data_IF_445210812382
#
_entry.id   IF_445210812382
#
_cell.length_a   1.000
_cell.length_b   1.000
_cell.length_c   1.000
_cell.angle_alpha   90.00
_cell.angle_beta   90.00
_cell.angle_gamma   90.00
#
_symmetry.space_group_name_H-M   'P 1'
#
loop_
_entity.id
_entity.type
_entity.pdbx_description
1 polymer ?
#
# COMPACT_ATOMS: atom_id res chain seq x y z
N UNK A 1 -4.07 -3.30 3.75
CA UNK A 1 -4.59 -1.45 3.89
C UNK A 1 -6.01 -1.31 4.13
N UNK A 2 -5.92 0.00 4.51
CA UNK A 2 -8.03 0.73 5.01
C UNK A 2 -7.78 1.69 4.27
N UNK A 3 -9.09 2.10 4.13
CA UNK A 3 -9.99 3.28 3.41
C UNK A 3 -10.60 3.99 4.79
N UNK A 4 -10.58 5.24 4.48
CA UNK A 4 -11.25 6.02 5.47
C UNK A 4 -11.75 7.41 4.75
N UNK A 5 -12.93 7.33 5.15
CA UNK A 5 -13.86 8.96 4.49
C UNK A 5 -13.82 10.27 5.80
N UNK A 6 -13.83 11.22 5.43
CA UNK A 6 -14.45 12.39 6.30
C UNK A 6 -16.13 12.28 6.10
N UNK A 7 -16.74 12.26 7.25
CA UNK A 7 -18.34 12.15 7.16
C UNK A 7 -18.57 12.30 8.69
N UNK A 8 -19.56 13.58 9.25
CA UNK A 8 -19.79 13.42 10.03
C UNK A 8 -18.85 14.56 11.13
N UNK A 9 -18.55 15.88 10.48
CA UNK A 9 -17.12 16.34 11.00
C UNK A 9 -16.21 14.86 11.76
N UNK A 10 -15.98 14.11 11.32
CA UNK A 10 -14.50 13.14 11.52
C UNK A 10 -14.08 11.97 10.24
N UNK A 11 -12.92 11.86 10.61
CA UNK A 11 -12.97 10.23 9.43
C UNK A 11 -13.79 9.04 10.27
N UNK A 12 -14.18 8.81 9.28
CA UNK A 12 -14.56 6.88 9.66
C UNK A 12 -13.68 5.96 8.67
N UNK A 13 -13.49 5.15 9.58
CA UNK A 13 -12.33 3.54 9.04
C UNK A 13 -13.92 2.40 7.96
N UNK A 14 -13.68 2.80 6.81
CA UNK A 14 -14.87 1.81 6.46
C UNK A 14 -14.24 -0.02 6.75
N UNK A 15 -14.84 -0.90 7.13
CA UNK A 15 -15.21 -1.83 6.67
C UNK A 15 -15.59 -2.58 5.71
N UNK A 16 -14.96 -3.59 5.41
CA UNK A 16 -14.62 -4.38 4.18
C UNK A 16 -15.82 -5.44 3.89
N UNK A 17 -16.00 -5.89 3.39
CA UNK A 17 -17.05 -7.00 3.50
C UNK A 17 -17.26 -8.44 4.25
N UNK A 18 -16.09 -8.47 4.73
CA UNK A 18 -16.08 -9.34 5.88
C UNK A 18 -15.76 -8.26 7.48
N UNK A 19 -16.49 -7.70 7.39
CA UNK A 19 -16.77 -6.96 8.44
C UNK A 19 -15.71 -6.00 9.51
N UNK A 20 -14.29 -6.29 8.43
CA UNK A 20 -12.75 -5.99 9.13
C UNK A 20 -12.51 -4.18 8.72
N UNK A 21 -11.96 -3.76 9.07
CA UNK A 21 -11.62 -2.44 8.97
C UNK A 21 -10.44 -1.91 8.58
N UNK A 22 -9.28 -3.13 8.28
CA UNK A 22 -8.29 -3.49 7.58
C UNK A 22 -8.50 -4.60 6.64
N UNK A 23 -7.86 -4.44 5.24
CA UNK A 23 -8.06 -5.30 4.15
C UNK A 23 -6.41 -6.03 3.98
N UNK A 24 -5.99 -7.12 4.09
CA UNK A 24 -5.06 -7.74 3.46
C UNK A 24 -4.49 -7.13 2.27
N UNK A 25 -3.30 -6.89 1.85
CA UNK A 25 -2.93 -6.01 0.30
C UNK A 25 -2.38 -7.76 -0.26
N UNK A 26 -3.55 -8.50 -0.60
CA UNK A 26 -3.42 -9.89 -0.80
C UNK A 26 -3.67 -9.82 -2.46
N UNK A 27 -2.95 -10.27 -3.37
CA UNK A 27 -3.91 -10.62 -4.67
C UNK A 27 -3.88 -12.31 -4.93
N UNK A 28 -4.90 -12.70 -5.33
CA UNK A 28 -4.65 -14.54 -5.96
C UNK A 28 -4.97 -14.50 -6.73
N UNK A 29 -4.57 -15.60 -7.69
CA UNK A 29 -5.50 -15.67 -9.51
C UNK A 29 -5.40 -17.52 -9.16
N UNK A 30 -6.50 -17.92 -9.79
CA UNK A 30 -6.81 -18.92 -10.01
C UNK A 30 -7.23 -19.53 -11.34
N UNK A 31 -7.83 -20.86 -11.66
CA UNK A 31 -8.02 -21.04 -12.97
C UNK A 31 -9.34 -20.49 -13.13
N UNK A 32 -10.44 -19.97 -12.35
CA UNK A 32 -11.23 -19.07 -12.47
C UNK A 32 -11.64 -17.27 -11.77
N UNK A 33 -11.13 -17.47 -11.46
CA UNK A 33 -11.02 -15.59 -10.43
C UNK A 33 -9.84 -15.17 -9.88
N UNK A 34 -10.06 -13.81 -10.07
CA UNK A 34 -9.20 -13.27 -8.93
C UNK A 34 -9.24 -12.65 -7.44
N UNK A 35 -9.09 -13.05 -6.46
CA UNK A 35 -8.99 -12.64 -5.27
C UNK A 35 -8.64 -11.43 -4.76
N UNK A 36 -9.41 -10.55 -4.24
CA UNK A 36 -8.63 -9.44 -3.17
C UNK A 36 -8.72 -9.96 -1.53
N UNK A 37 -7.63 -9.43 -0.98
CA UNK A 37 -8.12 -9.29 0.65
C UNK A 37 -8.46 -10.34 1.68
N UNK A 38 -9.33 -10.47 1.89
CA UNK A 38 -9.36 -11.69 3.13
C UNK A 38 -9.46 -12.78 2.32
N UNK A 39 -10.16 -13.40 1.56
CA UNK A 39 -10.27 -14.27 -0.08
C UNK A 39 -8.63 -14.47 -0.09
N UNK A 40 -8.39 -13.89 -0.97
CA UNK A 40 -6.83 -14.08 -1.14
C UNK A 40 -5.72 -14.29 -0.09
N UNK A 41 -5.89 -13.84 1.02
CA UNK A 41 -4.89 -14.20 2.10
C UNK A 41 -5.56 -15.78 2.77
N UNK A 42 -6.86 -16.05 2.32
CA UNK A 42 -6.81 -17.21 3.42
C UNK A 42 -6.66 -18.45 2.87
N UNK A 43 -6.32 -18.03 1.12
CA UNK A 43 -6.11 -19.03 -0.07
C UNK A 43 -4.59 -19.59 -0.19
N UNK A 44 -3.67 -18.29 0.60
CA UNK A 44 -2.52 -18.47 0.39
C UNK A 44 -1.73 -19.82 0.35
N UNK A 45 -1.87 -20.56 1.46
CA UNK A 45 -1.26 -21.70 1.93
C UNK A 45 -1.72 -22.64 0.62
N UNK A 46 -2.46 -22.51 0.63
CA UNK A 46 -3.09 -23.66 -0.73
C UNK A 46 -2.78 -23.44 -2.17
N UNK A 47 -2.14 -21.94 -2.75
CA UNK A 47 -2.07 -21.73 -3.54
C UNK A 47 -0.95 -20.48 -3.66
N UNK A 48 0.00 -20.74 -2.84
CA UNK A 48 1.20 -19.55 -2.75
C UNK A 48 1.72 -19.29 -3.41
N UNK A 49 2.10 -19.95 -5.12
CA UNK A 49 2.75 -19.32 -5.94
C UNK A 49 1.60 -18.44 -6.63
N UNK A 50 0.81 -18.30 -6.86
CA UNK A 50 0.02 -17.25 -7.32
C UNK A 50 -1.08 -16.62 -6.18
N UNK A 51 -0.83 -16.82 -5.14
CA UNK A 51 -1.33 -15.57 -3.95
C UNK A 51 0.21 -14.32 -3.98
N UNK A 52 -0.11 -13.11 -4.36
CA UNK A 52 1.24 -12.51 -4.40
C UNK A 52 0.53 -11.10 -3.12
N UNK A 53 1.81 -10.98 -2.25
CA UNK A 53 1.67 -10.44 -1.20
C UNK A 53 3.07 -8.91 -1.34
N UNK A 54 3.12 -8.57 -0.67
CA UNK A 54 4.24 -7.38 -0.38
C UNK A 54 4.49 -7.03 -1.43
N UNK A 55 3.48 -6.59 -2.57
CA UNK A 55 3.89 -5.59 -4.15
C UNK A 55 4.66 -4.21 -3.16
N UNK A 56 4.00 -3.83 -1.93
CA UNK A 56 4.50 -2.63 -1.82
C UNK A 56 6.50 -2.75 -1.94
N UNK A 57 7.34 -3.89 -1.84
CA UNK A 57 8.69 -3.92 -1.30
C UNK A 57 9.22 -3.87 -2.89
N UNK A 58 8.22 -4.40 -3.99
CA UNK A 58 8.95 -4.27 -5.57
C UNK A 58 8.59 -2.85 -6.28
N UNK A 59 7.43 -2.26 -5.74
CA UNK A 59 6.76 -1.35 -6.43
C UNK A 59 7.74 -0.09 -6.67
N UNK A 60 8.33 0.65 -7.78
CA UNK A 60 8.92 1.62 -8.42
C UNK A 60 11.00 1.15 -8.14
N UNK A 61 10.74 -0.04 -7.13
CA UNK A 61 12.25 -0.56 -7.59
C UNK A 61 12.48 -1.50 -8.85
N UNK A 62 13.98 -1.50 -9.08
CA UNK A 62 14.39 -2.44 -10.37
C UNK A 62 14.96 -3.93 -10.10
N UNK A 63 14.76 -4.31 -10.62
CA UNK A 63 15.05 -6.12 -10.49
C UNK A 63 16.34 -6.33 -9.96
N UNK A 64 16.97 -5.84 -10.61
CA UNK A 64 19.12 -5.65 -10.50
C UNK A 64 19.05 -5.19 -9.11
N UNK A 65 17.91 -4.76 -8.31
CA UNK A 65 18.29 -3.89 -7.37
C UNK A 65 19.01 -4.62 -5.96
N UNK A 66 19.60 -4.89 -4.92
CA UNK A 66 20.15 -6.01 -4.35
C UNK A 66 19.47 -5.86 -3.29
N UNK A 67 18.39 -5.10 -2.84
CA UNK A 67 17.16 -5.13 -2.48
C UNK A 67 16.61 -5.71 -2.60
N UNK A 68 15.65 -5.83 -3.95
CA UNK A 68 14.90 -6.60 -4.43
C UNK A 68 15.16 -8.22 -4.17
N UNK A 69 16.68 -8.14 -5.04
CA UNK A 69 17.42 -9.73 -4.81
C UNK A 69 17.20 -10.26 -3.57
N UNK A 70 17.24 -9.62 -2.81
CA UNK A 70 17.02 -10.32 -1.46
C UNK A 70 15.73 -10.90 -0.87
N UNK A 71 14.74 -9.77 -1.25
CA UNK A 71 13.70 -10.02 -0.87
C UNK A 71 12.80 -11.36 -1.93
N UNK A 72 13.71 -11.03 -3.02
CA UNK A 72 12.55 -12.95 -4.10
C UNK A 72 12.71 -14.34 -3.38
N UNK A 73 13.90 -13.78 -2.41
CA UNK A 73 14.46 -15.44 -1.89
C UNK A 73 12.95 -15.69 -0.79
N UNK A 74 12.49 -15.03 -0.45
CA UNK A 74 11.45 -14.91 0.21
C UNK A 74 9.57 -15.20 0.10
N UNK A 75 9.78 -14.87 -1.27
CA UNK A 75 8.40 -14.63 -2.03
C UNK A 75 8.47 -16.52 -2.63
N UNK A 76 7.19 -16.83 -2.03
CA UNK A 76 6.39 -17.90 -3.25
C UNK A 76 6.18 -18.05 -4.31
N UNK A 77 6.07 -16.76 -4.60
CA UNK A 77 5.63 -16.57 -6.19
C UNK A 77 6.89 -15.82 -6.90
N UNK A 78 6.69 -16.39 -8.08
CA UNK A 78 7.89 -15.85 -8.99
C UNK A 78 7.93 -14.15 -9.43
N UNK A 79 9.28 -13.97 -9.59
CA UNK A 79 9.73 -12.80 -10.02
C UNK A 79 10.55 -12.60 -11.18
N UNK A 80 10.09 -12.34 -12.13
CA UNK A 80 11.07 -12.14 -13.17
C UNK A 80 11.31 -10.88 -13.68
N UNK A 81 12.64 -10.47 -14.48
CA UNK A 81 12.84 -9.09 -14.90
C UNK A 81 11.92 -8.94 -16.52
N UNK A 82 11.34 -7.69 -16.50
CA UNK A 82 10.82 -7.19 -17.32
C UNK A 82 11.42 -5.88 -18.34
N UNK A 83 11.31 -5.70 -19.42
CA UNK A 83 11.44 -4.24 -19.92
C UNK A 83 11.71 -3.59 -18.96
N UNK A 84 13.13 -2.89 -18.95
CA UNK A 84 13.44 -1.51 -18.72
C UNK A 84 14.27 -2.06 -17.20
N UNK A 85 14.30 -3.54 -17.00
CA UNK A 85 14.67 -3.86 -15.21
C UNK A 85 13.66 -4.06 -14.40
N UNK A 86 12.69 -3.63 -15.31
CA UNK A 86 11.03 -4.05 -13.91
C UNK A 86 10.99 -5.22 -13.95
N UNK A 87 10.80 -5.29 -11.95
CA UNK A 87 10.86 -6.85 -11.79
C UNK A 87 9.01 -7.03 -11.94
N UNK A 88 8.38 -8.65 -12.46
CA UNK A 88 7.03 -8.39 -12.54
C UNK A 88 6.89 -9.82 -12.19
N UNK A 89 5.96 -9.79 -11.97
CA UNK A 89 5.39 -10.79 -10.48
C UNK A 89 4.43 -11.69 -12.04
N UNK A 90 4.85 -12.91 -11.88
CA UNK A 90 4.58 -14.17 -12.86
C UNK A 90 3.44 -15.13 -11.99
N UNK A 91 2.22 -14.96 -12.59
CA UNK A 91 1.06 -16.64 -12.22
C UNK A 91 0.74 -16.82 -13.47
N UNK A 92 0.19 -18.31 -12.62
CA UNK A 92 -1.27 -18.68 -13.24
C UNK A 92 -2.70 -18.28 -13.65
N UNK A 93 -3.05 -18.07 -14.17
CA UNK A 93 -4.20 -17.23 -14.19
C UNK A 93 -5.21 -17.62 -15.44
N UNK A 94 -6.51 -18.54 -15.10
CA UNK A 94 -7.70 -18.70 -16.32
C UNK A 94 -6.80 -19.79 -17.37
N UNK A 95 -5.68 -20.25 -16.69
CA UNK A 95 -5.24 -21.50 -17.73
C UNK A 95 -3.85 -20.85 -18.33
N UNK A 96 -4.13 -19.49 -18.45
CA UNK A 96 -2.57 -18.64 -18.96
C UNK A 96 -1.37 -18.49 -17.82
N UNK A 97 -0.55 -18.15 -18.33
CA UNK A 97 1.00 -17.71 -17.68
C UNK A 97 0.55 -16.03 -17.73
N UNK A 98 0.56 -15.24 -17.10
CA UNK A 98 0.47 -13.80 -16.49
C UNK A 98 1.61 -13.11 -16.11
N UNK A 99 2.12 -12.07 -16.35
CA UNK A 99 2.96 -11.23 -15.41
C UNK A 99 2.44 -10.00 -15.72
N UNK A 100 2.54 -9.85 -14.37
CA UNK A 100 2.01 -7.99 -13.71
C UNK A 100 2.94 -7.60 -12.94
N UNK A 101 3.06 -6.14 -13.69
CA UNK A 101 4.20 -5.05 -12.58
C UNK A 101 3.37 -4.85 -11.28
N UNK A 102 4.34 -5.04 -10.14
CA UNK A 102 4.11 -4.27 -8.50
C UNK A 102 2.90 -3.67 -8.88
N UNK A 103 2.98 -1.84 -9.51
CA UNK A 103 2.06 -0.92 -9.63
C UNK A 103 0.61 -1.79 -10.36
N UNK A 104 0.71 -2.66 -10.92
CA UNK A 104 -1.07 -3.36 -11.63
C UNK A 104 -1.00 -4.00 -10.13
N UNK A 105 -0.60 -4.69 -9.83
CA UNK A 105 -0.96 -5.88 -8.37
C UNK A 105 -1.35 -4.38 -6.94
N UNK A 106 -0.95 -3.54 -6.72
CA UNK A 106 -1.25 -2.60 -6.35
C UNK A 106 -2.09 -1.97 -6.52
N UNK A 107 -2.69 -1.43 -7.84
CA UNK A 107 -4.20 -1.03 -8.28
C UNK A 107 -5.24 -2.05 -7.92
N UNK A 108 -5.24 -3.18 -7.98
CA UNK A 108 -6.22 -4.27 -7.83
C UNK A 108 -6.77 -4.32 -5.72
N UNK A 109 -5.46 -4.10 -5.64
CA UNK A 109 -5.97 -3.59 -3.73
C UNK A 109 -6.54 -2.57 -3.59
N UNK A 110 -6.51 -1.08 -4.61
CA UNK A 110 -6.73 -0.13 -4.65
C UNK A 110 -8.22 -0.08 -4.90
N UNK A 111 -8.18 -0.69 -5.80
CA UNK A 111 -10.19 -1.24 -6.87
C UNK A 111 -10.73 -1.50 -5.57
N UNK A 112 -10.38 -2.56 -4.59
CA UNK A 112 -10.88 -3.13 -3.64
C UNK A 112 -11.13 -2.36 -2.72
N UNK A 113 -10.22 -1.26 -2.27
CA UNK A 113 -10.59 0.10 -1.12
C UNK A 113 -11.75 0.77 -1.58
N UNK A 114 -11.47 1.46 -3.20
CA UNK A 114 -12.37 2.32 -3.57
C UNK A 114 -13.88 1.34 -3.95
N UNK A 115 -13.81 0.25 -4.25
CA UNK A 115 -15.72 -0.63 -4.06
C UNK A 115 -15.81 -0.51 -2.47
N UNK A 116 -14.91 -0.45 -1.39
CA UNK A 116 -15.38 -0.88 -0.08
C UNK A 116 -15.85 0.52 0.49
N UNK A 117 -15.41 2.00 0.16
CA UNK A 117 -15.61 2.97 -0.18
C UNK A 117 -16.97 3.76 -0.95
N UNK A 118 -17.16 3.03 -1.92
CA UNK A 118 -18.46 3.41 -2.89
C UNK A 118 -19.67 2.10 -2.01
N UNK A 119 -19.24 1.45 -2.10
CA UNK A 119 -20.26 0.58 -1.18
C UNK A 119 -20.70 0.98 0.26
N UNK A 120 -20.12 1.53 0.98
CA UNK A 120 -20.17 2.34 1.93
C UNK A 120 -21.26 3.64 2.17
N UNK A 121 -20.79 4.64 1.02
CA UNK A 121 -20.91 5.85 0.76
C UNK A 121 -22.27 5.87 -0.53
N UNK A 122 -22.14 4.75 -0.93
CA UNK A 122 -23.89 4.73 -2.07
C UNK A 122 -23.40 5.48 -3.42
N UNK A 123 -22.03 5.80 -3.62
CA UNK A 123 -21.69 6.93 -4.46
C UNK A 123 -20.76 6.47 -5.22
N UNK A 124 -20.12 6.62 -6.48
CA UNK A 124 -18.61 7.01 -7.15
C UNK A 124 -17.55 7.40 -6.04
N UNK A 125 -16.43 6.89 -6.00
CA UNK A 125 -15.54 7.57 -5.96
C UNK A 125 -14.54 7.86 -6.50
N UNK A 126 -13.49 9.43 -6.91
CA UNK A 126 -13.43 9.30 -7.77
C UNK A 126 -11.82 9.89 -7.20
N UNK A 127 -12.04 10.76 -5.94
CA UNK A 127 -10.30 11.34 -5.46
C UNK A 127 -9.88 10.41 -4.40
N UNK A 128 -8.55 10.48 -4.44
CA UNK A 128 -8.39 10.11 -2.94
C UNK A 128 -6.80 10.91 -2.62
N UNK A 129 -6.52 10.57 -1.31
CA UNK A 129 -5.48 10.83 -0.88
C UNK A 129 -4.63 9.35 -0.73
N UNK A 130 -3.17 9.03 -1.01
CA UNK A 130 -2.78 7.68 -0.79
C UNK A 130 -1.02 7.91 -0.33
N UNK A 131 -1.12 6.99 0.98
CA UNK A 131 -0.33 7.14 2.12
C UNK A 131 0.82 5.93 1.56
N UNK A 132 2.23 6.71 2.01
CA UNK A 132 3.45 5.54 1.36
C UNK A 132 4.63 5.90 2.65
N UNK A 133 5.79 4.99 2.68
CA UNK A 133 6.65 4.89 4.28
C UNK A 133 7.29 6.13 3.61
N UNK A 134 8.11 6.39 4.72
CA UNK A 134 8.28 7.54 4.87
C UNK A 134 9.95 7.71 3.85
N UNK A 135 10.32 6.37 3.57
CA UNK A 135 11.83 6.37 3.38
C UNK A 135 11.38 6.40 1.64
N UNK A 136 9.86 5.87 1.43
CA UNK A 136 9.92 5.64 -0.29
C UNK A 136 10.51 6.68 -1.12
N UNK A 137 10.97 6.61 -1.87
CA UNK A 137 12.17 7.67 -3.18
C UNK A 137 10.96 8.14 -4.24
N UNK A 138 10.88 9.00 -5.17
CA UNK A 138 10.34 9.54 -5.88
C UNK A 138 9.66 8.41 -7.19
N UNK A 139 10.71 7.55 -7.24
CA UNK A 139 10.48 6.16 -8.19
C UNK A 139 9.60 5.67 -7.61
N UNK A 140 8.88 4.73 -6.14
CA UNK A 140 8.15 4.01 -5.57
C UNK A 140 7.11 5.02 -5.65
N UNK A 141 7.01 6.41 -5.01
CA UNK A 141 5.89 7.78 -4.78
C UNK A 141 5.66 7.80 -6.35
N UNK A 142 6.05 7.85 -7.15
CA UNK A 142 5.42 7.74 -9.17
C UNK A 142 4.71 6.74 -9.10
N UNK A 143 5.19 5.51 -9.25
CA UNK A 143 4.94 4.21 -9.39
C UNK A 143 3.45 3.89 -8.03
N UNK A 144 3.37 4.65 -7.17
CA UNK A 144 2.28 4.53 -6.35
C UNK A 144 1.21 5.01 -6.55
N UNK A 145 1.57 6.25 -7.37
CA UNK A 145 0.74 7.66 -7.92
C UNK A 145 -0.18 6.69 -9.19
N UNK A 146 0.65 5.91 -10.09
CA UNK A 146 0.33 5.31 -11.02
C UNK A 146 -0.73 4.27 -10.80
N UNK A 147 -0.44 3.37 -9.46
CA UNK A 147 -1.54 2.52 -9.44
C UNK A 147 -2.76 2.96 -9.14
N UNK A 148 -2.65 4.04 -8.52
CA UNK A 148 -3.70 5.06 -8.30
C UNK A 148 -4.88 5.58 -9.59
N UNK A 149 -4.11 5.53 -10.35
CA UNK A 149 -4.28 5.89 -12.10
C UNK A 149 -4.82 4.64 -12.43
N UNK A 150 -4.18 3.65 -12.37
CA UNK A 150 -4.86 2.59 -12.82
C UNK A 150 -6.26 2.04 -12.45
N UNK A 151 -6.14 1.86 -11.20
CA UNK A 151 -7.37 1.88 -10.53
C UNK A 151 -8.74 2.52 -10.47
N UNK A 152 -8.57 3.33 -11.42
CA UNK A 152 -9.22 4.61 -11.40
C UNK A 152 -9.90 5.79 -10.99
N UNK A 153 -8.62 6.43 -9.68
CA UNK A 153 -8.83 7.53 -8.86
C UNK A 153 -7.75 8.76 -9.32
N UNK A 154 -7.99 9.65 -9.09
CA UNK A 154 -7.39 10.98 -9.22
C UNK A 154 -6.98 11.20 -7.86
N UNK A 155 -5.61 10.61 -8.05
CA UNK A 155 -4.89 11.11 -6.73
C UNK A 155 -4.28 12.49 -6.88
N UNK A 156 -4.74 12.99 -5.62
CA UNK A 156 -4.84 14.27 -5.12
C UNK A 156 -3.25 14.74 -4.72
N UNK A 157 -2.72 13.68 -3.67
CA UNK A 157 -1.75 13.79 -2.65
C UNK A 157 -1.20 12.06 -2.50
N UNK A 158 0.08 12.20 -2.67
CA UNK A 158 0.87 11.10 -1.54
C UNK A 158 1.69 12.01 -0.67
N UNK A 159 1.16 11.31 0.86
CA UNK A 159 1.69 11.55 1.79
C UNK A 159 2.33 10.74 2.67
N UNK A 160 3.38 10.73 3.74
CA UNK A 160 3.88 9.58 4.39
C UNK A 160 2.90 9.43 5.33
N UNK A 161 2.93 7.96 5.66
CA UNK A 161 2.54 6.87 6.64
C UNK A 161 2.90 7.65 8.34
N UNK A 162 3.86 7.57 8.56
CA UNK A 162 4.47 8.28 10.12
C UNK A 162 3.77 9.89 10.03
N UNK A 163 3.39 11.08 8.85
CA UNK A 163 3.06 11.84 9.05
C UNK A 163 1.20 12.21 9.29
N UNK A 164 0.43 11.00 8.20
CA UNK A 164 -0.50 10.71 8.41
C UNK A 164 -1.34 10.15 9.94
N UNK A 165 -0.21 9.89 10.19
CA UNK A 165 -0.46 8.93 11.98
C UNK A 165 -0.21 10.20 12.23
N UNK A 166 0.74 11.32 12.41
CA UNK A 166 0.90 12.40 13.69
C UNK A 166 -0.88 13.17 13.12
N UNK A 167 -1.42 13.60 11.97
CA UNK A 167 -2.28 14.32 11.60
C UNK A 167 -3.42 13.73 12.63
N UNK A 168 -3.41 12.68 12.58
CA UNK A 168 -4.76 12.05 12.83
C UNK A 168 -4.75 12.19 14.52
N UNK A 169 -3.98 12.23 15.11
CA UNK A 169 -3.61 12.14 16.39
C UNK A 169 -3.72 13.62 16.85
N UNK A 170 -3.68 14.90 15.74
CA UNK A 170 -4.36 16.47 16.02
C UNK A 170 -3.44 16.86 16.09
N UNK A 171 -2.11 16.51 16.14
CA UNK A 171 -0.81 16.94 16.41
C UNK A 171 -0.18 18.31 15.86
N UNK A 172 -0.90 18.57 13.95
CA UNK A 172 -1.17 19.73 13.88
C UNK A 172 -1.76 20.78 13.89
N UNK A 173 -2.62 20.68 15.23
CA UNK A 173 -3.11 21.87 15.65
C UNK A 173 -2.53 22.60 17.22
N UNK A 174 -1.30 21.72 17.49
CA UNK A 174 -1.73 22.17 18.99
C UNK A 174 0.02 22.88 18.81
N UNK A 175 0.90 23.40 18.58
CA UNK A 175 2.13 23.94 18.54
C UNK A 175 2.65 25.17 17.79
N UNK A 176 2.98 26.25 17.91
CA UNK A 176 3.91 27.06 17.74
C UNK A 176 4.88 27.08 17.80
N UNK A 177 5.47 25.87 18.83
CA UNK A 177 6.81 25.67 19.03
C UNK A 177 7.12 24.40 18.43
N UNK A 178 8.68 23.92 18.32
CA UNK A 178 9.27 23.16 17.15
C UNK A 178 8.76 22.15 18.33
N UNK A 179 8.35 20.81 17.87
CA UNK A 179 7.74 19.62 18.77
C UNK A 179 8.56 18.40 18.06
N UNK A 180 8.87 17.61 18.69
CA UNK A 180 9.55 16.24 18.06
C UNK A 180 8.63 15.19 18.62
N UNK A 181 8.37 14.39 17.32
CA UNK A 181 7.38 13.44 17.39
C UNK A 181 7.97 11.69 17.20
N UNK A 182 7.63 11.12 17.79
CA UNK A 182 8.60 9.58 17.42
C UNK A 182 7.09 9.01 16.81
N UNK A 183 6.85 8.18 15.65
CA UNK A 183 6.12 7.69 15.50
C UNK A 183 6.53 6.02 15.35
N UNK A 184 6.10 4.75 16.01
CA UNK A 184 6.46 3.87 16.16
C UNK A 184 5.29 2.92 15.27
N UNK A 185 5.88 2.13 14.26
CA UNK A 185 4.58 1.49 13.10
C UNK A 185 5.42 0.43 13.63
N UNK A 186 4.43 -0.64 13.56
CA UNK A 186 4.77 -2.09 14.00
C UNK A 186 3.77 -2.53 12.76
N UNK A 187 3.57 -2.76 11.66
CA UNK A 187 2.97 -3.52 10.90
C UNK A 187 3.18 -5.14 10.51
N UNK A 188 1.72 -5.44 10.11
CA UNK A 188 2.25 -6.88 9.72
C UNK A 188 3.10 -7.61 8.69
N UNK A 189 3.75 -6.79 8.03
CA UNK A 189 5.34 -7.22 7.10
C UNK A 189 6.45 -5.81 7.35
N UNK A 190 6.01 -5.03 7.99
CA UNK A 190 7.46 -3.94 8.21
C UNK A 190 7.19 -3.89 9.65
N UNK A 191 8.16 -3.08 10.22
CA UNK A 191 8.45 -2.29 10.93
C UNK A 191 8.94 -0.96 11.06
N UNK A 192 8.37 0.25 11.00
CA UNK A 192 8.75 1.47 11.34
C UNK A 192 8.82 2.46 12.07
N UNK A 193 10.08 3.17 11.92
CA UNK A 193 10.17 3.82 13.02
C UNK A 193 10.53 5.42 12.44
N UNK A 194 9.82 6.55 12.92
CA UNK A 194 9.97 8.18 12.17
C UNK A 194 10.05 8.92 13.35
N UNK A 195 11.14 9.46 12.68
CA UNK A 195 11.39 11.14 13.82
C UNK A 195 11.03 12.13 13.15
N UNK A 196 9.88 12.85 13.77
CA UNK A 196 9.30 14.00 12.74
C UNK A 196 9.72 15.33 13.85
N UNK A 197 9.81 16.04 12.84
CA UNK A 197 9.59 18.16 13.55
C UNK A 197 8.17 18.50 13.29
N UNK A 198 7.68 18.64 14.24
CA UNK A 198 6.41 19.79 14.00
C UNK A 198 6.55 21.17 14.42
N UNK A 199 7.01 21.90 13.29
CA UNK A 199 6.87 23.84 13.59
C UNK A 199 5.77 24.72 12.44
N UNK A 200 4.71 25.19 13.25
CA UNK A 200 4.01 26.42 12.71
C UNK A 200 3.07 25.08 11.56
N UNK A 201 2.68 23.71 11.66
CA UNK A 201 1.72 22.98 11.03
C UNK A 201 2.77 22.27 10.06
N UNK A 202 3.84 22.65 9.69
CA UNK A 202 4.85 21.87 8.95
C UNK A 202 5.74 20.64 9.48
N UNK A 203 5.49 19.56 9.03
CA UNK A 203 6.05 18.14 9.37
C UNK A 203 6.81 18.08 8.62
N UNK A 204 8.50 17.80 9.26
CA UNK A 204 9.77 17.69 8.73
C UNK A 204 10.11 16.28 8.75
N UNK A 205 10.28 15.11 8.45
CA UNK A 205 10.59 13.99 8.61
C UNK A 205 12.85 13.92 8.90
N UNK A 206 12.79 13.65 10.00
CA UNK A 206 14.31 14.29 10.32
C UNK A 206 14.89 13.15 10.21
N UNK A 207 14.26 11.45 10.52
CA UNK A 207 14.90 10.29 10.50
C UNK A 207 14.36 9.97 10.70
N UNK A 208 14.34 8.29 9.48
CA UNK A 208 13.59 6.81 9.97
C UNK A 208 14.82 5.72 10.02
N UNK A 209 14.12 4.84 10.82
CA UNK A 209 14.99 3.66 10.89
C UNK A 209 13.75 2.40 10.79
N UNK A 210 14.19 1.47 10.75
CA UNK A 210 13.33 0.43 10.30
C UNK A 210 13.43 -1.19 9.72
N UNK A 211 12.76 -2.33 9.81
CA UNK A 211 13.34 -3.50 9.50
C UNK A 211 12.20 -3.96 8.32
N UNK A 212 12.50 -4.43 7.54
CA UNK A 212 11.06 -4.83 6.54
C UNK A 212 11.77 -6.16 6.47
N UNK A 213 12.63 -6.98 7.33
CA UNK A 213 13.09 -8.48 7.10
C UNK A 213 12.21 -9.09 8.38
#
# INVERSE_FOLDING_TARGET
SCVGVWQNDRIEIIANDQGNRTTPSYVAFTDTERMIGDSAKNQAATNPKNTVFDAKRLIGRKFSDPATQSDLKHFPFKVVPKDGDKPAIEVDFKGETKQFLPEEISSMVLIKMKEIAEAYLGETVTDAVITVPAYFNDAQRSATKDAGTIAGLNVLRIINDPTAAAIAYGLDKKTSKETNILIFDLGGGTFDVSLLTLEDGIFEVKATAGDTH
#
